data_IF_656606085819
#
_entry.id   IF_656606085819
#
_cell.length_a   1.000
_cell.length_b   1.000
_cell.length_c   1.000
_cell.angle_alpha   90.00
_cell.angle_beta   90.00
_cell.angle_gamma   90.00
#
_symmetry.space_group_name_H-M   'P 1'
#
loop_
_entity.id
_entity.type
_entity.pdbx_description
1 polymer ?
#
# COMPACT_ATOMS: atom_id res chain seq x y z
N UNK A 1 -19.29 -13.17 16.82
CA UNK A 1 -18.78 -11.45 16.79
C UNK A 1 -18.06 -10.70 15.31
N UNK A 2 -18.65 -9.69 15.08
CA UNK A 2 -18.57 -8.72 14.03
C UNK A 2 -17.75 -7.58 14.35
N UNK A 3 -16.51 -7.35 14.23
CA UNK A 3 -15.36 -6.72 14.08
C UNK A 3 -14.35 -6.66 13.20
N UNK A 4 -14.41 -5.14 12.68
CA UNK A 4 -13.90 -4.79 11.31
C UNK A 4 -12.78 -3.34 11.46
N UNK A 5 -12.09 -3.59 11.29
CA UNK A 5 -10.60 -2.73 11.13
C UNK A 5 -11.32 -1.28 10.24
N UNK A 6 -11.62 -0.67 11.57
CA UNK A 6 -11.96 0.91 11.07
C UNK A 6 -10.84 1.99 10.24
N UNK A 7 -10.03 2.14 11.18
CA UNK A 7 -9.23 3.13 10.68
C UNK A 7 -7.93 2.90 11.09
N UNK A 8 -7.03 3.33 10.76
CA UNK A 8 -5.49 3.57 10.77
C UNK A 8 -4.76 4.66 10.92
N UNK A 9 -3.28 5.54 11.58
CA UNK A 9 -3.03 6.50 11.67
C UNK A 9 -1.99 6.38 10.48
N UNK A 10 -1.05 7.12 9.48
CA UNK A 10 0.05 6.67 9.02
C UNK A 10 0.83 7.54 8.79
N UNK A 11 1.89 7.94 9.61
CA UNK A 11 3.13 9.03 9.57
C UNK A 11 3.50 8.93 8.21
N UNK A 12 3.47 10.91 8.07
CA UNK A 12 3.83 11.17 6.93
C UNK A 12 4.69 12.58 7.69
N UNK A 13 5.94 12.47 6.62
CA UNK A 13 6.32 14.26 6.72
C UNK A 13 5.81 14.51 5.80
N UNK A 14 5.37 14.45 4.46
CA UNK A 14 4.49 15.55 3.96
C UNK A 14 2.93 14.51 3.57
N UNK A 15 1.93 14.56 4.58
CA UNK A 15 0.51 13.62 4.44
C UNK A 15 0.02 14.06 2.82
N UNK A 16 -0.26 15.19 2.62
CA UNK A 16 -0.61 15.46 1.06
C UNK A 16 -0.50 14.63 -0.37
N UNK A 17 1.45 14.65 -0.07
CA UNK A 17 2.62 14.02 -0.63
C UNK A 17 2.66 12.20 -0.88
N UNK A 18 1.74 12.07 0.47
CA UNK A 18 2.08 10.69 0.83
C UNK A 18 0.22 10.28 0.72
N UNK A 19 -0.43 10.72 0.98
CA UNK A 19 -2.01 9.95 0.54
C UNK A 19 -1.98 10.32 -0.80
N UNK A 20 -1.71 11.48 -1.76
CA UNK A 20 -1.99 11.31 -3.08
C UNK A 20 -0.95 9.95 -3.41
N UNK A 21 0.47 9.90 -3.33
CA UNK A 21 1.36 8.60 -3.68
C UNK A 21 0.42 7.33 -3.45
N UNK A 22 -0.15 7.35 -2.59
CA UNK A 22 -1.20 6.14 -2.37
C UNK A 22 -2.19 5.87 -2.83
N UNK A 23 -2.80 6.85 -3.28
CA UNK A 23 -4.28 7.05 -4.17
C UNK A 23 -3.92 6.96 -5.65
N UNK A 24 -2.88 7.62 -5.81
CA UNK A 24 -2.86 7.30 -7.34
C UNK A 24 -1.93 5.60 -7.98
N UNK A 25 -1.41 5.12 -6.79
CA UNK A 25 -0.62 3.58 -7.01
C UNK A 25 -2.27 2.66 -7.11
N UNK A 26 -3.16 3.12 -6.13
CA UNK A 26 -4.18 2.56 -5.80
C UNK A 26 -5.22 2.87 -7.25
N UNK A 27 -5.05 3.46 -7.36
CA UNK A 27 -6.47 4.16 -8.28
C UNK A 27 -7.46 4.75 -7.73
N UNK A 28 -7.55 5.27 -6.48
CA UNK A 28 -8.29 5.70 -5.68
C UNK A 28 -8.12 7.28 -5.62
N UNK A 29 -8.89 8.15 -4.88
CA UNK A 29 -8.62 9.40 -4.70
C UNK A 29 -8.47 9.99 -3.35
N UNK A 30 -7.86 10.66 -2.77
CA UNK A 30 -7.91 11.04 -1.63
C UNK A 30 -9.12 11.97 -1.10
N UNK A 31 -9.93 11.58 0.37
CA UNK A 31 -11.03 12.34 0.70
C UNK A 31 -10.58 13.76 1.26
N UNK A 32 -11.21 14.89 1.22
CA UNK A 32 -10.97 15.72 1.82
C UNK A 32 -10.40 15.90 3.10
N UNK A 33 -9.75 16.82 3.52
CA UNK A 33 -8.89 16.87 5.15
C UNK A 33 -9.41 16.82 6.16
N UNK A 34 -9.60 15.67 7.16
CA UNK A 34 -10.30 15.82 8.43
C UNK A 34 -9.97 15.92 9.36
N UNK A 35 -10.12 17.33 9.98
CA UNK A 35 -9.02 17.39 11.09
C UNK A 35 -7.63 17.20 10.57
N UNK A 36 -6.43 16.91 11.18
CA UNK A 36 -5.46 17.10 11.25
C UNK A 36 -5.11 16.03 10.09
N UNK A 37 -6.21 14.68 9.60
CA UNK A 37 -5.56 13.85 8.63
C UNK A 37 -6.24 14.12 6.90
N UNK A 38 -5.69 13.34 6.12
CA UNK A 38 -6.12 13.34 5.02
C UNK A 38 -6.08 11.92 4.58
N UNK A 39 -7.50 11.60 4.89
CA UNK A 39 -7.79 10.12 4.40
C UNK A 39 -7.84 9.99 2.96
N UNK A 40 -7.54 8.63 3.23
CA UNK A 40 -7.51 7.70 2.00
C UNK A 40 -8.03 6.35 2.15
N UNK A 41 -9.53 6.54 1.99
CA UNK A 41 -11.03 5.27 1.79
C UNK A 41 -10.13 3.94 0.93
N UNK A 42 -10.24 3.03 1.31
CA UNK A 42 -10.02 1.79 1.07
C UNK A 42 -10.93 0.90 0.60
N UNK A 43 -11.41 0.38 -0.97
CA UNK A 43 -13.04 -0.23 -0.80
C UNK A 43 -13.34 -0.69 -0.44
N UNK A 44 -12.67 -1.69 1.02
CA UNK A 44 -13.45 -2.77 2.12
C UNK A 44 -13.59 -1.92 3.12
N UNK A 45 -13.99 -0.45 3.00
CA UNK A 45 -14.40 0.05 4.53
C UNK A 45 -13.35 0.69 5.60
N UNK A 46 -12.32 0.02 5.11
CA UNK A 46 -10.78 0.75 5.84
C UNK A 46 -10.48 1.96 5.23
N UNK A 47 -10.06 3.08 6.38
CA UNK A 47 -9.66 4.46 6.55
C UNK A 47 -7.96 4.41 6.66
N UNK A 48 -7.16 4.76 5.68
CA UNK A 48 -5.92 5.38 5.97
C UNK A 48 -6.18 6.74 6.31
N UNK A 49 -5.34 7.06 7.35
CA UNK A 49 -5.31 8.39 7.92
C UNK A 49 -4.40 9.37 7.93
N UNK A 50 -4.10 10.11 6.80
CA UNK A 50 -2.57 10.49 6.91
C UNK A 50 -2.38 11.41 7.88
N UNK A 51 -1.45 11.64 8.93
CA UNK A 51 -0.93 12.56 9.50
C UNK A 51 0.29 12.89 9.62
N UNK A 52 0.75 14.17 9.59
CA UNK A 52 2.28 14.95 9.28
C UNK A 52 2.95 14.72 11.03
N UNK A 53 4.56 14.48 10.91
CA UNK A 53 4.93 14.57 11.63
C UNK A 53 6.39 14.85 10.87
N UNK A 54 6.85 15.57 12.36
CA UNK A 54 8.34 16.19 11.76
C UNK A 54 9.68 15.36 12.47
N UNK A 55 9.01 14.57 13.54
CA UNK A 55 10.22 13.36 13.74
C UNK A 55 10.16 12.33 13.22
N UNK A 56 10.95 11.34 13.95
CA UNK A 56 11.26 9.99 13.09
C UNK A 56 9.97 9.15 12.70
N UNK A 57 9.92 8.32 11.67
CA UNK A 57 8.82 7.70 11.05
C UNK A 57 9.42 6.64 11.20
N UNK A 58 8.19 5.44 12.02
CA UNK A 58 8.77 3.98 12.48
C UNK A 58 8.16 3.62 11.02
N UNK A 59 9.06 2.96 10.07
CA UNK A 59 8.32 2.14 8.98
C UNK A 59 7.03 1.20 9.45
N UNK A 60 5.97 1.01 8.82
CA UNK A 60 5.13 0.24 8.96
C UNK A 60 5.01 -0.24 7.49
N UNK A 61 3.64 -2.01 8.14
CA UNK A 61 3.84 -2.69 6.61
C UNK A 61 2.47 -2.59 6.24
N UNK A 62 2.26 -2.33 5.19
CA UNK A 62 0.48 -2.72 4.55
C UNK A 62 0.46 -3.36 3.07
N UNK A 63 -0.45 -4.03 3.55
CA UNK A 63 -0.49 -5.05 2.32
C UNK A 63 -2.27 -5.03 1.96
N UNK A 64 -2.33 -5.00 0.77
CA UNK A 64 -3.40 -4.68 -0.23
C UNK A 64 -3.69 -5.93 -1.12
N UNK A 65 -5.34 -6.86 -1.23
CA UNK A 65 -5.48 -7.71 -1.61
C UNK A 65 -6.03 -6.84 -2.89
N UNK A 66 -5.60 -7.89 -3.78
CA UNK A 66 -5.94 -7.31 -5.04
C UNK A 66 -6.66 -8.44 -5.88
N UNK A 67 -7.29 -8.14 -7.02
CA UNK A 67 -7.58 -9.03 -7.95
C UNK A 67 -6.48 -9.33 -9.30
N UNK A 68 -6.43 -10.47 -9.64
CA UNK A 68 -5.34 -10.38 -10.84
C UNK A 68 -4.89 -9.51 -11.89
N UNK A 69 -6.44 -8.97 -12.64
CA UNK A 69 -6.51 -7.38 -13.16
C UNK A 69 -6.05 -6.25 -12.66
N UNK A 70 -6.69 -6.01 -11.07
CA UNK A 70 -5.80 -4.72 -10.79
C UNK A 70 -4.87 -4.89 -10.68
N UNK A 71 -3.87 -6.09 -9.99
CA UNK A 71 -2.63 -6.14 -10.24
C UNK A 71 -1.39 -5.70 -11.37
N UNK A 72 -2.63 -6.29 -12.34
CA UNK A 72 -1.92 -5.63 -13.93
C UNK A 72 -1.89 -3.98 -13.73
N UNK A 73 -2.69 -3.44 -13.38
CA UNK A 73 -2.88 -1.92 -13.63
C UNK A 73 -2.14 -1.33 -12.74
N UNK A 74 -2.11 -1.61 -11.33
CA UNK A 74 -1.34 -1.06 -10.09
C UNK A 74 -0.08 -1.50 -10.46
N UNK A 75 0.24 -2.36 -10.85
CA UNK A 75 1.85 -2.49 -11.15
C UNK A 75 2.78 -1.74 -12.07
N UNK A 76 1.60 -1.40 -13.38
CA UNK A 76 2.42 -1.21 -14.34
C UNK A 76 2.22 0.49 -13.55
N UNK A 77 1.50 0.56 -12.89
CA UNK A 77 1.37 2.05 -12.11
C UNK A 77 2.82 2.24 -11.38
N UNK A 78 3.29 1.58 -10.98
CA UNK A 78 4.67 1.34 -10.01
C UNK A 78 5.76 1.30 -10.90
N UNK A 79 5.90 0.71 -12.11
CA UNK A 79 6.45 0.97 -13.22
C UNK A 79 6.80 1.95 -14.24
N UNK A 80 5.61 2.70 -14.32
CA UNK A 80 5.63 4.07 -14.78
C UNK A 80 5.94 4.84 -13.74
N UNK A 81 5.92 5.14 -12.80
CA UNK A 81 6.25 6.16 -11.87
C UNK A 81 7.69 5.79 -11.35
N UNK A 82 8.86 5.17 -12.05
CA UNK A 82 9.75 4.73 -11.87
C UNK A 82 10.47 3.99 -10.44
N UNK A 83 9.26 3.41 -9.99
CA UNK A 83 9.40 3.32 -8.28
C UNK A 83 10.39 1.78 -8.40
N UNK A 84 11.37 1.69 -7.74
CA UNK A 84 11.51 0.50 -6.91
C UNK A 84 10.79 -0.56 -5.97
N UNK A 85 11.27 -1.52 -6.92
CA UNK A 85 10.43 -2.80 -6.05
C UNK A 85 10.75 -4.36 -6.25
N UNK A 86 10.39 -4.89 -5.59
CA UNK A 86 11.11 -6.15 -5.12
C UNK A 86 9.90 -7.20 -4.62
N UNK A 87 10.40 -8.89 -5.26
CA UNK A 87 9.62 -9.79 -4.85
C UNK A 87 9.10 -10.04 -3.12
N UNK A 88 10.76 -9.85 -2.36
CA UNK A 88 10.55 -10.05 -1.06
C UNK A 88 10.39 -9.16 0.05
N UNK A 89 10.15 -8.94 1.09
CA UNK A 89 10.46 -7.79 2.25
C UNK A 89 11.72 -7.25 2.76
N UNK A 90 12.60 -7.78 2.82
CA UNK A 90 13.97 -7.69 2.66
C UNK A 90 14.81 -6.95 1.53
N UNK A 91 14.41 -6.91 0.47
CA UNK A 91 14.52 -6.14 -0.81
C UNK A 91 15.37 -7.08 -1.24
N UNK A 92 16.32 -8.23 -1.63
CA UNK A 92 16.94 -8.73 -2.12
C UNK A 92 16.80 -9.18 -3.36
N UNK A 93 15.46 -9.07 -3.61
CA UNK A 93 15.16 -9.34 -5.40
C UNK A 93 14.07 -8.35 -5.55
N UNK A 94 15.07 -7.38 -6.19
CA UNK A 94 14.80 -6.27 -6.78
C UNK A 94 14.28 -6.38 -8.45
N UNK A 95 13.51 -6.17 -8.73
CA UNK A 95 12.59 -6.18 -10.03
C UNK A 95 12.35 -7.48 -10.26
N UNK A 96 11.64 -8.08 -9.08
CA UNK A 96 11.21 -9.49 -9.65
C UNK A 96 9.28 -9.11 -8.61
N UNK A 97 8.46 -10.18 -8.84
CA UNK A 97 7.55 -10.12 -8.24
C UNK A 97 7.72 -11.52 -7.86
N UNK A 98 6.51 -11.95 -6.42
CA UNK A 98 6.43 -13.49 -6.09
C UNK A 98 5.10 -13.78 -6.43
N UNK A 99 5.30 -15.16 -6.49
CA UNK A 99 3.87 -15.73 -7.05
C UNK A 99 3.93 -17.30 -5.92
N UNK A 100 3.66 -15.80 -4.82
CA UNK A 100 3.35 -16.80 -3.24
C UNK A 100 1.23 -17.27 -3.34
N UNK A 101 1.08 -18.32 -2.71
CA UNK A 101 0.21 -19.00 -2.96
C UNK A 101 -0.54 -19.12 -3.94
N UNK A 102 0.22 -19.13 -5.24
CA UNK A 102 -0.42 -19.40 -6.80
C UNK A 102 -0.51 -18.32 -7.01
N UNK A 103 -0.82 -17.03 -6.40
CA UNK A 103 -0.75 -15.62 -7.24
C UNK A 103 0.07 -14.87 -7.35
N UNK A 104 0.34 -13.50 -7.37
CA UNK A 104 1.33 -12.90 -7.15
C UNK A 104 1.12 -11.43 -6.29
N UNK A 105 2.76 -11.35 -6.25
CA UNK A 105 2.74 -9.94 -5.26
C UNK A 105 3.86 -8.82 -5.33
N UNK A 106 3.86 -7.64 -4.72
CA UNK A 106 5.21 -7.09 -4.82
C UNK A 106 5.41 -5.77 -3.65
N UNK A 107 6.23 -5.87 -3.54
CA UNK A 107 6.39 -5.20 -2.44
C UNK A 107 7.19 -3.51 -2.96
N UNK A 108 7.04 -2.19 -2.35
CA UNK A 108 7.22 -1.34 -2.86
C UNK A 108 7.34 -0.17 -1.60
N UNK A 109 7.68 1.32 -1.68
CA UNK A 109 7.92 2.24 -0.63
C UNK A 109 7.00 3.17 -0.84
N UNK A 110 6.45 3.84 -0.01
CA UNK A 110 5.77 5.14 -0.01
C UNK A 110 6.72 6.25 0.40
N UNK A 111 6.30 7.48 0.63
CA UNK A 111 7.73 8.50 0.44
C UNK A 111 7.94 8.72 1.81
N UNK A 112 7.13 8.17 2.78
CA UNK A 112 7.25 8.15 4.17
C UNK A 112 8.71 6.88 4.56
N UNK A 113 8.61 5.93 3.65
CA UNK A 113 9.43 5.02 3.90
C UNK A 113 8.70 4.20 4.35
N UNK A 114 7.15 3.83 4.61
CA UNK A 114 6.47 2.54 4.82
C UNK A 114 6.45 1.55 3.61
N UNK A 115 6.56 0.42 3.93
CA UNK A 115 6.78 -1.04 3.12
C UNK A 115 5.12 -0.99 2.45
N UNK A 116 5.04 -0.89 1.22
CA UNK A 116 3.45 -1.47 1.20
C UNK A 116 3.91 -2.84 -0.09
N UNK A 117 2.62 -3.48 -0.08
CA UNK A 117 2.50 -4.99 -0.59
C UNK A 117 1.18 -4.80 -1.50
N UNK A 118 1.42 -5.71 -2.54
CA UNK A 118 -0.18 -5.62 -3.03
C UNK A 118 0.37 -6.96 -3.54
N UNK A 119 -1.16 -8.17 -3.26
CA UNK A 119 -1.05 -9.35 -3.48
C UNK A 119 -2.56 -9.76 -4.16
N UNK A 120 -2.26 -11.29 -4.85
CA UNK A 120 -3.87 -11.20 -5.58
C UNK A 120 -4.32 -12.42 -4.50
N UNK A 121 -3.48 -13.22 -3.69
CA UNK A 121 -4.29 -14.07 -2.52
C UNK A 121 -3.53 -13.78 -1.65
N UNK A 122 -3.96 -14.29 -0.41
CA UNK A 122 -3.93 -14.31 1.14
C UNK A 122 -3.09 -14.61 1.32
N UNK A 123 -2.39 -15.00 2.16
CA UNK A 123 -0.88 -15.96 2.97
C UNK A 123 -1.81 -17.31 3.21
N UNK A 124 -1.35 -17.64 2.92
CA UNK A 124 -1.63 -19.37 3.66
C UNK A 124 -2.89 -19.77 2.55
N UNK A 125 -3.45 -19.34 1.35
CA UNK A 125 -4.55 -19.58 1.04
C UNK A 125 -4.40 -20.25 -0.31
N UNK A 126 -3.21 -20.34 -0.63
CA UNK A 126 -2.73 -21.09 -1.71
C UNK A 126 -2.38 -22.66 -1.28
N UNK A 127 -2.42 -23.32 -2.58
CA UNK A 127 -1.76 -24.62 -2.66
C UNK A 127 -0.36 -24.43 -2.98
N UNK A 128 0.56 -24.94 -2.14
CA UNK A 128 1.93 -24.75 -2.20
C UNK A 128 2.78 -24.85 -2.79
#
# INVERSE_FOLDING_TARGET
MNVQLNHTIVAAHDKKASAQFLADILGLEPSPPFGPFIPVQIPNGVTLDYMETDGDITPQHYAFLVSEDDFDTIFSRIQDAGLTYWADPYHHRSGEINHNDGGRGVYFQDPGGHYLEIITRPYGSGVG
#
